data_IF_632492450198
#
_entry.id   IF_632492450198
#
_cell.length_a   1.000
_cell.length_b   1.000
_cell.length_c   1.000
_cell.angle_alpha   90.00
_cell.angle_beta   90.00
_cell.angle_gamma   90.00
#
_symmetry.space_group_name_H-M   'P 1'
#
loop_
_entity.id
_entity.type
_entity.pdbx_description
1 polymer ?
#
# COMPACT_ATOMS: atom_id res chain seq x y z
N UNK A 1 -20.95 -32.97 -31.70
CA UNK A 1 -20.08 -32.30 -30.91
C UNK A 1 -19.03 -31.93 -32.08
N UNK A 2 -18.19 -32.92 -32.32
CA UNK A 2 -16.66 -33.66 -32.89
C UNK A 2 -16.95 -32.90 -34.07
N UNK A 3 -18.09 -32.67 -35.11
CA UNK A 3 -17.36 -31.95 -36.20
C UNK A 3 -17.71 -30.37 -36.37
N UNK A 4 -18.28 -30.08 -35.26
CA UNK A 4 -17.96 -28.26 -35.01
C UNK A 4 -17.07 -28.03 -34.11
N UNK A 5 -16.23 -28.53 -33.47
CA UNK A 5 -15.03 -28.56 -33.34
C UNK A 5 -14.05 -28.73 -33.72
N UNK A 6 -13.69 -29.66 -34.57
CA UNK A 6 -13.07 -30.10 -35.75
C UNK A 6 -12.97 -29.02 -36.74
N UNK A 7 -14.18 -28.03 -36.87
CA UNK A 7 -14.07 -26.74 -37.61
C UNK A 7 -13.83 -25.12 -36.83
N UNK A 8 -12.82 -25.36 -35.63
CA UNK A 8 -12.67 -24.79 -34.76
C UNK A 8 -13.38 -24.18 -33.63
N UNK A 9 -14.91 -24.90 -34.16
CA UNK A 9 -15.88 -24.44 -32.90
C UNK A 9 -15.94 -23.80 -32.01
N UNK A 10 -16.22 -23.39 -30.85
CA UNK A 10 -16.53 -22.83 -29.43
C UNK A 10 -17.53 -22.96 -28.58
N UNK A 11 -17.60 -24.29 -27.62
CA UNK A 11 -18.12 -24.66 -27.25
C UNK A 11 -18.20 -24.96 -26.05
N UNK A 12 -19.73 -23.93 -25.09
CA UNK A 12 -19.76 -24.09 -23.63
C UNK A 12 -20.45 -25.13 -23.37
N UNK A 13 -20.17 -26.05 -22.48
CA UNK A 13 -20.93 -27.07 -21.70
C UNK A 13 -21.02 -27.29 -20.68
N UNK A 14 -22.62 -27.51 -20.01
CA UNK A 14 -22.41 -27.49 -18.65
C UNK A 14 -23.52 -28.33 -18.44
N UNK A 15 -23.78 -28.79 -16.82
CA UNK A 15 -25.27 -29.96 -16.47
C UNK A 15 -24.47 -30.93 -15.45
N UNK A 16 -25.94 -31.24 -14.88
CA UNK A 16 -25.28 -32.58 -13.40
C UNK A 16 -24.85 -33.93 -14.56
N UNK A 17 -23.90 -34.36 -14.09
CA UNK A 17 -23.73 -35.78 -14.25
C UNK A 17 -23.14 -35.73 -16.18
N UNK A 18 -23.33 -34.76 -16.53
CA UNK A 18 -23.40 -34.98 -17.94
C UNK A 18 -21.76 -35.29 -18.80
N UNK A 19 -20.80 -35.65 -17.66
CA UNK A 19 -19.99 -36.59 -18.36
C UNK A 19 -20.16 -38.43 -18.36
N UNK A 20 -20.71 -38.58 -17.22
CA UNK A 20 -21.23 -40.15 -17.58
C UNK A 20 -22.05 -39.98 -18.58
N UNK A 21 -23.24 -39.17 -19.41
CA UNK A 21 -24.13 -39.12 -20.26
C UNK A 21 -23.29 -39.02 -21.47
N UNK A 22 -22.07 -38.54 -21.60
CA UNK A 22 -20.98 -38.44 -22.41
C UNK A 22 -20.39 -39.44 -22.75
N UNK A 23 -19.89 -40.34 -21.91
CA UNK A 23 -19.41 -41.70 -21.53
C UNK A 23 -20.38 -42.96 -22.54
N UNK A 24 -21.42 -42.91 -21.92
CA UNK A 24 -22.38 -43.87 -22.67
C UNK A 24 -23.35 -43.18 -24.29
N UNK A 25 -23.09 -41.84 -24.30
CA UNK A 25 -24.01 -41.73 -25.78
C UNK A 25 -22.84 -40.95 -26.68
N UNK A 26 -21.52 -40.33 -26.28
CA UNK A 26 -20.25 -39.91 -27.19
C UNK A 26 -18.84 -40.38 -26.34
N UNK A 27 -18.68 -41.51 -26.22
CA UNK A 27 -17.41 -41.87 -25.65
C UNK A 27 -16.18 -41.01 -26.38
N UNK A 28 -16.48 -40.84 -27.69
CA UNK A 28 -15.54 -40.53 -28.67
C UNK A 28 -15.87 -38.84 -28.35
N UNK A 29 -16.20 -37.70 -27.96
CA UNK A 29 -16.20 -36.55 -27.37
C UNK A 29 -15.85 -36.81 -26.30
N UNK A 30 -15.68 -37.63 -25.69
CA UNK A 30 -15.39 -37.26 -24.04
C UNK A 30 -13.59 -37.62 -24.16
N UNK A 31 -13.17 -38.57 -24.87
CA UNK A 31 -11.83 -39.24 -24.90
C UNK A 31 -10.61 -38.25 -25.83
N UNK A 32 -11.72 -37.90 -27.04
CA UNK A 32 -10.63 -37.16 -27.77
C UNK A 32 -10.43 -35.25 -27.87
N UNK A 33 -11.85 -34.91 -27.21
CA UNK A 33 -12.05 -33.53 -26.97
C UNK A 33 -12.04 -33.21 -25.67
N UNK A 34 -12.16 -33.72 -24.59
CA UNK A 34 -12.02 -33.99 -23.45
C UNK A 34 -11.08 -34.23 -22.52
N UNK A 35 -10.35 -35.36 -23.23
CA UNK A 35 -8.87 -35.84 -22.55
C UNK A 35 -9.38 -36.84 -21.84
N UNK A 36 -10.53 -37.19 -21.00
CA UNK A 36 -11.06 -37.39 -20.22
C UNK A 36 -10.88 -39.20 -19.66
N UNK A 37 -11.01 -39.74 -19.19
CA UNK A 37 -11.68 -41.38 -18.38
C UNK A 37 -12.51 -41.38 -17.98
N UNK A 38 -13.58 -41.83 -17.63
CA UNK A 38 -14.78 -42.42 -17.47
C UNK A 38 -14.62 -43.70 -16.31
N UNK A 39 -14.48 -43.28 -14.74
CA UNK A 39 -14.25 -44.49 -14.37
C UNK A 39 -15.81 -44.82 -13.07
N UNK A 40 -16.32 -45.86 -13.15
CA UNK A 40 -17.50 -46.04 -12.52
C UNK A 40 -16.80 -46.77 -10.98
N UNK A 41 -17.06 -46.46 -10.04
CA UNK A 41 -17.00 -47.04 -8.67
C UNK A 41 -18.47 -46.83 -7.82
N UNK A 42 -18.50 -48.13 -6.96
CA UNK A 42 -20.05 -49.04 -5.94
C UNK A 42 -20.40 -47.27 -5.58
N UNK A 43 -19.73 -46.24 -5.08
CA UNK A 43 -20.21 -45.22 -4.77
C UNK A 43 -19.88 -44.15 -5.70
N UNK A 44 -19.36 -43.61 -6.18
CA UNK A 44 -19.11 -42.40 -6.92
C UNK A 44 -18.38 -42.58 -8.24
N UNK A 45 -18.40 -41.62 -8.88
CA UNK A 45 -18.05 -41.96 -10.43
C UNK A 45 -16.66 -40.61 -10.71
N UNK A 46 -15.96 -41.09 -11.30
CA UNK A 46 -14.31 -40.35 -11.27
C UNK A 46 -14.93 -39.91 -12.68
N UNK A 47 -14.03 -38.18 -13.27
CA UNK A 47 -13.89 -38.12 -14.48
C UNK A 47 -12.87 -37.52 -14.16
N UNK A 48 -11.37 -38.70 -14.86
CA UNK A 48 -10.20 -38.50 -15.00
C UNK A 48 -9.57 -38.19 -15.84
N UNK A 49 -9.18 -36.87 -15.93
CA UNK A 49 -8.28 -36.26 -17.11
C UNK A 49 -6.66 -37.12 -17.14
N UNK A 50 -6.07 -37.50 -18.85
CA UNK A 50 -5.40 -38.13 -19.22
C UNK A 50 -4.08 -37.06 -19.59
N UNK A 51 -2.94 -37.88 -18.31
CA UNK A 51 -1.40 -37.41 -17.45
C UNK A 51 -0.95 -36.85 -19.14
N UNK A 52 -0.74 -35.82 -18.88
CA UNK A 52 0.45 -34.84 -20.65
C UNK A 52 -0.83 -34.94 -21.17
N UNK A 53 -2.42 -35.03 -21.05
CA UNK A 53 -3.04 -34.26 -22.33
C UNK A 53 -3.54 -32.63 -21.93
N UNK A 54 -3.63 -31.85 -22.94
CA UNK A 54 -3.15 -30.24 -23.03
C UNK A 54 -4.75 -29.90 -22.21
N UNK A 55 -5.55 -30.45 -21.90
CA UNK A 55 -7.21 -30.44 -21.10
C UNK A 55 -7.00 -31.03 -20.03
N UNK A 56 -6.36 -32.43 -20.36
CA UNK A 56 -6.87 -33.75 -19.31
C UNK A 56 -5.91 -33.45 -18.35
N UNK A 57 -4.27 -32.93 -18.42
CA UNK A 57 -3.67 -33.57 -17.15
C UNK A 57 -3.64 -32.78 -15.89
N UNK A 58 -3.83 -33.53 -14.74
CA UNK A 58 -3.66 -33.53 -13.78
C UNK A 58 -4.69 -32.98 -13.15
N UNK A 59 -6.62 -33.18 -13.52
CA UNK A 59 -7.82 -32.87 -13.24
C UNK A 59 -8.38 -34.54 -12.67
N UNK A 60 -8.91 -34.19 -11.90
CA UNK A 60 -10.09 -35.30 -11.52
C UNK A 60 -11.95 -34.43 -10.43
N UNK A 61 -12.45 -34.77 -11.64
CA UNK A 61 -14.29 -34.73 -11.03
C UNK A 61 -14.52 -35.75 -10.46
N UNK A 62 -14.76 -36.15 -9.08
CA UNK A 62 -15.45 -37.06 -7.97
C UNK A 62 -17.00 -36.67 -8.30
N UNK A 63 -17.96 -37.29 -8.58
CA UNK A 63 -19.20 -37.78 -8.25
C UNK A 63 -20.01 -38.76 -7.19
N UNK A 64 -20.34 -38.52 -6.53
CA UNK A 64 -21.01 -39.49 -5.94
C UNK A 64 -22.49 -40.07 -5.71
N UNK A 65 -23.01 -41.30 -5.76
CA UNK A 65 -24.28 -41.97 -5.73
C UNK A 65 -25.09 -41.92 -5.16
N UNK A 66 -26.17 -41.35 -4.60
CA UNK A 66 -26.92 -41.72 -3.49
C UNK A 66 -28.09 -40.54 -3.23
N UNK A 67 -29.18 -41.25 -2.32
CA UNK A 67 -30.06 -40.01 -2.12
C UNK A 67 -30.27 -39.17 -0.87
N UNK A 68 -28.90 -39.20 -0.58
CA UNK A 68 -28.02 -37.64 0.71
C UNK A 68 -27.22 -37.69 -0.14
N UNK A 69 -27.21 -36.75 -0.83
CA UNK A 69 -26.45 -35.27 -1.53
C UNK A 69 -26.34 -34.88 -0.38
N UNK A 70 -25.54 -34.58 0.66
CA UNK A 70 -25.47 -33.58 1.08
C UNK A 70 -24.43 -32.77 0.44
N UNK A 71 -24.68 -31.55 0.09
CA UNK A 71 -24.51 -30.04 -0.75
C UNK A 71 -22.82 -30.06 -0.61
N UNK A 72 -22.56 -30.31 0.26
CA UNK A 72 -21.37 -29.60 1.14
C UNK A 72 -19.60 -30.32 0.51
N UNK A 73 -19.61 -31.01 -0.21
CA UNK A 73 -17.97 -31.66 -0.65
C UNK A 73 -18.50 -32.57 -2.06
N UNK A 74 -19.19 -32.81 -2.76
CA UNK A 74 -19.61 -33.99 -3.84
C UNK A 74 -18.46 -33.14 -4.86
N UNK A 75 -18.25 -32.44 -5.66
CA UNK A 75 -17.74 -32.17 -6.20
C UNK A 75 -16.25 -31.04 -6.27
N UNK A 76 -15.26 -31.79 -6.03
CA UNK A 76 -13.92 -30.99 -6.11
C UNK A 76 -12.71 -30.97 -7.13
N UNK A 77 -12.60 -29.94 -7.69
CA UNK A 77 -11.60 -30.04 -8.99
C UNK A 77 -10.32 -30.19 -8.68
N UNK A 78 -9.62 -31.22 -8.33
CA UNK A 78 -8.06 -31.46 -8.27
C UNK A 78 -7.12 -30.96 -9.40
N UNK A 79 -6.46 -30.04 -9.02
CA UNK A 79 -5.67 -29.97 -10.29
C UNK A 79 -3.77 -29.98 -9.86
N UNK A 80 -3.33 -31.12 -10.31
CA UNK A 80 -2.11 -31.44 -10.41
C UNK A 80 -1.66 -30.74 -11.51
N UNK A 81 -0.08 -29.97 -11.64
CA UNK A 81 0.43 -29.67 -12.71
C UNK A 81 0.11 -28.10 -13.38
N UNK A 82 0.16 -28.24 -14.70
CA UNK A 82 0.35 -26.55 -15.81
C UNK A 82 -1.13 -26.73 -15.93
N UNK A 83 -1.94 -26.86 -15.77
CA UNK A 83 -3.71 -26.62 -16.07
C UNK A 83 -3.53 -25.01 -16.05
N UNK A 84 -4.49 -24.45 -16.62
CA UNK A 84 -4.93 -23.16 -16.10
C UNK A 84 -6.49 -23.02 -15.95
N UNK A 85 -6.91 -22.63 -14.20
CA UNK A 85 -8.29 -22.98 -14.07
C UNK A 85 -8.95 -21.68 -14.40
N UNK A 86 -10.20 -21.87 -15.39
CA UNK A 86 -10.79 -21.00 -15.75
C UNK A 86 -11.65 -20.14 -14.93
N UNK A 87 -12.37 -20.49 -13.11
CA UNK A 87 -13.22 -20.26 -12.96
C UNK A 87 -12.69 -20.35 -11.56
N UNK A 88 -12.37 -19.55 -10.40
CA UNK A 88 -12.06 -19.52 -8.77
C UNK A 88 -13.76 -19.81 -8.37
N UNK A 89 -13.83 -20.64 -7.52
CA UNK A 89 -15.53 -20.41 -6.99
C UNK A 89 -15.45 -20.06 -5.66
N UNK A 90 -13.99 -20.01 -5.15
CA UNK A 90 -14.20 -19.83 -3.77
C UNK A 90 -13.12 -18.72 -3.20
N UNK A 91 -13.23 -17.35 -2.56
CA UNK A 91 -12.69 -16.58 -1.63
C UNK A 91 -12.04 -17.05 -0.28
N UNK A 92 -12.02 -18.08 -0.05
CA UNK A 92 -10.96 -18.99 0.68
C UNK A 92 -9.97 -20.00 -0.20
N UNK A 93 -10.08 -19.87 -1.16
CA UNK A 93 -8.76 -20.40 -2.12
C UNK A 93 -8.56 -22.31 -1.93
N UNK A 94 -9.50 -22.53 -2.43
CA UNK A 94 -9.72 -24.33 -2.15
C UNK A 94 -9.98 -25.22 -3.63
N UNK A 95 -11.03 -24.35 -4.49
CA UNK A 95 -11.96 -25.23 -5.57
C UNK A 95 -12.17 -24.51 -7.20
N UNK A 96 -12.04 -25.31 -7.86
CA UNK A 96 -12.20 -25.20 -9.45
C UNK A 96 -13.86 -25.01 -10.05
N UNK A 97 -14.42 -24.53 -10.52
CA UNK A 97 -15.64 -25.36 -10.77
C UNK A 97 -15.73 -25.26 -12.52
N UNK A 98 -14.85 -25.15 -12.90
CA UNK A 98 -15.15 -25.21 -14.57
C UNK A 98 -13.47 -25.32 -15.17
N UNK A 99 -13.18 -26.22 -16.21
CA UNK A 99 -11.99 -26.24 -17.32
C UNK A 99 -12.14 -25.12 -18.68
N UNK A 100 -11.34 -25.22 -19.47
CA UNK A 100 -11.02 -24.22 -20.11
C UNK A 100 -9.95 -25.24 -20.90
N UNK A 101 -10.16 -24.64 -22.42
CA UNK A 101 -9.41 -25.50 -23.58
C UNK A 101 -8.82 -24.32 -24.44
N UNK A 102 -7.89 -23.76 -25.05
CA UNK A 102 -7.87 -23.22 -25.98
C UNK A 102 -6.72 -23.08 -26.83
N UNK A 103 -6.84 -24.05 -27.98
CA UNK A 103 -6.19 -24.37 -28.98
C UNK A 103 -6.73 -24.53 -30.28
N UNK A 104 -6.87 -25.95 -31.09
CA UNK A 104 -7.33 -26.35 -32.41
C UNK A 104 -9.20 -25.82 -32.29
N UNK A 105 -9.63 -25.76 -30.59
CA UNK A 105 -10.63 -25.30 -30.61
C UNK A 105 -10.87 -24.77 -29.47
N UNK A 106 -12.23 -24.02 -29.01
CA UNK A 106 -11.89 -23.66 -27.68
C UNK A 106 -13.39 -24.19 -26.47
N UNK A 107 -13.29 -24.89 -25.78
CA UNK A 107 -13.91 -25.50 -24.74
C UNK A 107 -13.87 -25.01 -23.47
N UNK A 108 -15.51 -24.52 -22.77
CA UNK A 108 -15.44 -24.64 -21.58
C UNK A 108 -16.29 -25.58 -21.08
N UNK A 109 -15.81 -26.54 -19.93
CA UNK A 109 -16.94 -27.89 -19.37
C UNK A 109 -16.87 -27.37 -18.00
N UNK A 110 -18.54 -27.36 -17.34
CA UNK A 110 -18.45 -27.21 -15.99
C UNK A 110 -18.44 -28.56 -15.88
N UNK A 111 -18.44 -29.01 -14.49
CA UNK A 111 -18.36 -29.91 -13.82
C UNK A 111 -19.88 -29.98 -12.77
N UNK A 112 -20.96 -28.80 -12.83
CA UNK A 112 -22.05 -28.96 -12.32
C UNK A 112 -23.10 -27.79 -13.11
N UNK A 113 -24.31 -27.79 -13.56
CA UNK A 113 -25.19 -26.87 -14.07
C UNK A 113 -24.51 -25.53 -13.72
N UNK A 114 -24.59 -24.68 -14.83
CA UNK A 114 -24.41 -23.22 -14.50
C UNK A 114 -25.57 -22.34 -13.72
N UNK A 115 -26.56 -22.98 -14.10
CA UNK A 115 -27.61 -22.55 -13.42
C UNK A 115 -27.91 -22.49 -11.47
N UNK A 116 -26.74 -23.58 -11.20
CA UNK A 116 -26.47 -23.56 -9.45
C UNK A 116 -25.99 -22.38 -9.33
N UNK A 117 -25.14 -21.44 -10.17
CA UNK A 117 -24.53 -19.85 -9.27
C UNK A 117 -25.64 -19.50 -9.43
N UNK A 118 -25.28 -18.44 -8.10
CA UNK A 118 -26.65 -17.64 -7.33
C UNK A 118 -25.90 -15.95 -7.29
N UNK A 119 -27.32 -15.55 -8.14
CA UNK A 119 -26.81 -13.92 -8.21
C UNK A 119 -26.14 -12.90 -7.05
N UNK A 120 -26.29 -13.96 -5.70
CA UNK A 120 -26.39 -12.82 -4.71
C UNK A 120 -25.94 -13.60 -3.66
N UNK A 121 -24.71 -14.38 -4.01
CA UNK A 121 -23.82 -15.13 -2.75
C UNK A 121 -22.23 -14.05 -2.51
N UNK A 122 -22.08 -14.20 -1.42
CA UNK A 122 -21.52 -12.82 -0.67
C UNK A 122 -19.71 -14.33 -1.03
N UNK A 123 -19.71 -15.07 -1.51
CA UNK A 123 -18.27 -15.38 -1.79
C UNK A 123 -18.21 -16.32 -2.72
N UNK A 124 -19.05 -16.05 -4.14
CA UNK A 124 -18.72 -16.45 -5.26
C UNK A 124 -19.46 -15.37 -6.00
N UNK A 125 -18.99 -15.18 -7.20
CA UNK A 125 -18.80 -14.42 -8.41
C UNK A 125 -20.09 -14.54 -8.98
N UNK A 126 -20.94 -13.75 -8.98
CA UNK A 126 -22.31 -13.71 -10.12
C UNK A 126 -22.36 -14.66 -10.89
N UNK A 127 -23.62 -15.08 -11.10
CA UNK A 127 -23.84 -15.74 -12.99
C UNK A 127 -23.44 -15.12 -14.09
N UNK A 128 -23.89 -13.20 -14.28
CA UNK A 128 -23.90 -12.98 -14.97
C UNK A 128 -21.87 -12.62 -15.21
N UNK A 129 -21.18 -12.50 -14.46
CA UNK A 129 -19.84 -12.17 -14.67
C UNK A 129 -19.69 -13.39 -14.74
N UNK A 130 -19.72 -14.38 -14.80
CA UNK A 130 -19.43 -16.38 -14.97
C UNK A 130 -19.45 -16.13 -16.23
N UNK A 131 -20.68 -16.29 -16.56
CA UNK A 131 -20.74 -16.12 -18.09
C UNK A 131 -20.49 -14.89 -19.00
N UNK A 132 -19.96 -13.78 -18.56
CA UNK A 132 -19.27 -12.80 -19.60
C UNK A 132 -18.40 -13.07 -19.94
N UNK A 133 -17.42 -13.73 -18.78
CA UNK A 133 -16.27 -14.57 -19.13
C UNK A 133 -16.10 -15.65 -19.97
N UNK A 134 -17.15 -16.72 -19.68
CA UNK A 134 -17.41 -17.82 -20.73
C UNK A 134 -17.52 -17.05 -21.94
N UNK A 135 -18.33 -16.13 -22.20
CA UNK A 135 -18.59 -15.93 -23.48
C UNK A 135 -16.97 -14.84 -24.00
N UNK A 136 -16.52 -14.29 -23.46
CA UNK A 136 -15.38 -13.51 -23.78
C UNK A 136 -14.48 -15.14 -24.45
N UNK A 137 -14.18 -15.77 -23.06
CA UNK A 137 -13.11 -16.97 -23.56
C UNK A 137 -13.17 -17.41 -24.80
N UNK A 138 -14.57 -17.90 -25.49
CA UNK A 138 -15.30 -18.47 -26.26
C UNK A 138 -15.00 -17.44 -27.45
N UNK A 139 -14.77 -16.34 -27.58
CA UNK A 139 -14.65 -15.25 -28.36
C UNK A 139 -15.90 -15.42 -29.01
N UNK A 140 -17.28 -15.32 -28.25
CA UNK A 140 -18.37 -15.03 -28.31
C UNK A 140 -18.91 -13.73 -28.45
N UNK A 141 -17.94 -12.76 -27.26
CA UNK A 141 -18.69 -11.06 -27.56
C UNK A 141 -16.78 -10.36 -27.95
N UNK A 142 -17.02 -9.61 -28.66
CA UNK A 142 -16.05 -8.32 -29.14
C UNK A 142 -15.81 -7.28 -28.31
N UNK A 143 -14.50 -7.88 -27.58
CA UNK A 143 -13.64 -6.72 -26.52
C UNK A 143 -14.68 -6.30 -25.32
N UNK A 144 -14.42 -7.31 -24.31
CA UNK A 144 -15.23 -6.37 -23.43
C UNK A 144 -15.12 -5.28 -22.61
N UNK A 145 -15.70 -4.12 -22.31
CA UNK A 145 -15.21 -3.24 -21.59
C UNK A 145 -14.70 -3.68 -20.62
N UNK A 146 -12.99 -3.36 -20.74
CA UNK A 146 -11.78 -3.77 -20.21
C UNK A 146 -10.81 -2.52 -20.57
N UNK A 147 -10.48 -1.24 -19.44
CA UNK A 147 -9.89 -0.24 -19.10
C UNK A 147 -8.74 -0.96 -19.06
N UNK A 148 -7.68 -1.22 -19.32
CA UNK A 148 -6.55 -1.83 -19.52
C UNK A 148 -5.34 -0.28 -19.88
N UNK A 149 -4.57 -0.03 -18.75
CA UNK A 149 -3.85 0.98 -19.49
C UNK A 149 -2.82 0.55 -19.83
N UNK A 150 -2.46 -0.69 -19.41
CA UNK A 150 -0.49 -1.03 -20.04
C UNK A 150 -0.89 -2.10 -21.10
N UNK A 151 -1.94 -3.07 -21.26
CA UNK A 151 -2.38 -3.46 -22.68
C UNK A 151 -2.17 -4.98 -22.10
N UNK A 152 -1.69 -5.23 -21.38
CA UNK A 152 -1.48 -6.66 -20.65
C UNK A 152 -2.61 -7.62 -20.94
N UNK A 153 -4.12 -7.46 -21.20
CA UNK A 153 -5.04 -7.97 -21.12
C UNK A 153 -6.02 -8.15 -19.35
N UNK A 154 -5.37 -7.39 -18.32
CA UNK A 154 -5.92 -7.28 -17.42
C UNK A 154 -6.64 -5.71 -17.30
N UNK A 155 -7.67 -5.38 -16.28
CA UNK A 155 -8.07 -3.96 -16.46
C UNK A 155 -8.08 -3.50 -15.09
N UNK A 156 -7.98 -2.21 -15.06
CA UNK A 156 -7.40 -0.92 -14.15
C UNK A 156 -8.51 -1.20 -13.01
N UNK A 157 -8.37 -1.38 -11.77
CA UNK A 157 -8.93 -0.82 -10.44
C UNK A 157 -10.06 0.18 -10.63
N UNK A 158 -11.34 0.51 -9.86
CA UNK A 158 -12.11 1.32 -9.84
C UNK A 158 -12.87 1.77 -11.15
N UNK A 159 -12.84 0.86 -12.27
CA UNK A 159 -13.85 1.00 -13.63
C UNK A 159 -14.56 0.05 -13.32
N UNK A 160 -16.43 -0.03 -12.73
CA UNK A 160 -17.42 -0.71 -12.83
C UNK A 160 -17.43 -1.27 -14.31
N UNK A 161 -17.01 -0.59 -15.22
CA UNK A 161 -17.46 -1.44 -16.98
C UNK A 161 -16.84 -2.50 -16.88
N UNK A 162 -15.65 -2.53 -16.13
CA UNK A 162 -14.67 -3.82 -16.19
C UNK A 162 -15.34 -4.79 -16.11
N UNK A 163 -15.34 -5.59 -17.26
CA UNK A 163 -15.39 -7.43 -16.90
C UNK A 163 -14.03 -8.28 -17.32
N UNK A 164 -13.15 -7.92 -17.63
CA UNK A 164 -12.09 -8.42 -17.26
C UNK A 164 -11.23 -8.77 -15.98
N UNK A 165 -10.78 -9.42 -15.73
CA UNK A 165 -10.15 -9.46 -13.97
C UNK A 165 -9.44 -8.58 -13.84
N UNK A 166 -8.98 -8.11 -12.86
CA UNK A 166 -8.51 -6.74 -11.98
C UNK A 166 -6.77 -6.85 -12.49
N UNK A 167 -6.45 -5.89 -12.76
CA UNK A 167 -4.81 -5.72 -12.83
C UNK A 167 -4.31 -5.24 -11.70
N UNK A 168 -3.37 -6.00 -11.33
CA UNK A 168 -2.40 -5.51 -9.76
C UNK A 168 -1.32 -4.80 -10.20
N UNK A 169 -0.89 -4.46 -11.29
CA UNK A 169 -0.03 -3.14 -11.79
C UNK A 169 -0.38 -2.67 -12.97
N UNK A 170 -1.72 -1.77 -13.25
CA UNK A 170 -2.22 -0.91 -14.25
C UNK A 170 -1.56 -0.44 -14.73
N UNK A 171 -0.30 0.05 -14.03
CA UNK A 171 0.59 1.39 -15.17
C UNK A 171 2.24 0.52 -15.84
N UNK A 172 1.84 -1.12 -15.61
CA UNK A 172 3.80 -1.63 -15.99
C UNK A 172 2.63 -3.27 -16.36
N UNK A 173 3.10 -3.09 -17.85
CA UNK A 173 2.36 -4.39 -18.33
C UNK A 173 3.60 -5.66 -17.60
N UNK A 174 2.36 -6.35 -17.04
CA UNK A 174 2.53 -7.89 -16.23
C UNK A 174 1.69 -8.66 -16.12
N UNK A 175 1.97 -9.54 -18.16
CA UNK A 175 0.35 -10.64 -18.47
C UNK A 175 0.29 -11.75 -17.04
N UNK A 176 1.45 -12.00 -16.57
CA UNK A 176 1.40 -13.01 -15.81
C UNK A 176 1.01 -13.09 -14.27
N UNK A 177 0.54 -11.89 -14.31
CA UNK A 177 0.15 -11.14 -12.69
C UNK A 177 0.66 -11.77 -11.30
N UNK A 178 2.17 -12.20 -11.60
CA UNK A 178 2.31 -12.84 -10.61
C UNK A 178 2.53 -11.58 -9.09
N UNK A 179 1.94 -12.19 -8.14
CA UNK A 179 1.90 -11.62 -6.54
C UNK A 179 2.46 -12.45 -5.29
N UNK A 180 3.38 -12.43 -4.93
CA UNK A 180 4.25 -13.33 -4.05
C UNK A 180 3.70 -13.26 -2.84
N UNK A 181 3.07 -12.38 -2.04
CA UNK A 181 3.06 -12.17 -1.14
C UNK A 181 1.11 -12.45 -0.68
N UNK A 182 0.57 -11.90 -1.65
CA UNK A 182 -0.67 -11.81 -1.87
C UNK A 182 -1.58 -10.36 -1.62
N UNK A 183 -0.50 -9.54 -1.46
CA UNK A 183 -1.40 -8.41 -1.03
C UNK A 183 -1.62 -7.61 -2.28
N UNK A 184 -2.64 -8.07 -3.53
CA UNK A 184 -2.58 -7.80 -4.74
C UNK A 184 -2.40 -6.41 -5.12
N UNK A 185 -0.92 -6.24 -4.88
CA UNK A 185 -0.14 -5.41 -5.79
C UNK A 185 0.99 -6.74 -6.60
N UNK A 186 1.09 -6.41 -7.89
CA UNK A 186 1.57 -7.33 -8.38
C UNK A 186 3.72 -7.63 -8.11
N UNK A 187 4.32 -8.55 -8.36
CA UNK A 187 5.85 -8.60 -7.98
C UNK A 187 6.68 -7.33 -9.25
N UNK A 188 5.92 -6.63 -10.30
CA UNK A 188 6.31 -5.84 -11.11
C UNK A 188 6.00 -4.27 -10.66
N UNK A 189 5.41 -3.96 -10.05
CA UNK A 189 5.34 -2.70 -9.46
C UNK A 189 5.16 -2.88 -7.72
N UNK A 190 5.41 -3.71 -7.17
CA UNK A 190 5.75 -3.94 -5.68
C UNK A 190 6.98 -3.69 -4.60
N UNK A 191 6.84 -2.20 -4.35
CA UNK A 191 8.12 -2.01 -3.79
C UNK A 191 8.28 -3.24 -2.24
N UNK A 192 8.44 -3.95 -2.27
CA UNK A 192 8.02 -5.37 -1.04
C UNK A 192 7.97 -6.29 -1.24
N UNK A 193 7.83 -6.68 -2.44
CA UNK A 193 7.59 -8.09 -2.86
C UNK A 193 7.53 -9.31 -2.48
N UNK A 194 8.19 -9.51 -1.29
CA UNK A 194 8.17 -10.56 0.12
C UNK A 194 7.27 -10.29 1.25
N UNK A 195 6.96 -8.98 1.34
CA UNK A 195 5.96 -8.75 3.03
C UNK A 195 4.75 -7.48 2.25
N UNK A 196 3.79 -7.69 2.44
CA UNK A 196 2.83 -7.40 1.99
C UNK A 196 2.18 -6.04 2.76
N UNK A 197 2.27 -5.31 1.65
CA UNK A 197 2.02 -4.02 1.90
C UNK A 197 1.33 -3.26 0.77
N UNK A 198 -0.17 -3.52 0.80
CA UNK A 198 -0.90 -2.93 -0.47
C UNK A 198 -0.82 -1.16 -0.41
N UNK A 199 -0.59 -0.36 0.55
CA UNK A 199 -0.41 0.97 0.49
C UNK A 199 0.70 1.25 -0.01
N UNK A 200 1.98 0.90 -0.68
CA UNK A 200 3.01 0.66 -1.13
C UNK A 200 3.79 2.29 -0.63
N UNK A 201 3.55 1.77 0.29
CA UNK A 201 4.36 3.64 1.36
C UNK A 201 5.67 3.35 1.14
N UNK A 202 6.77 4.42 0.78
CA UNK A 202 7.65 4.64 0.91
C UNK A 202 8.27 5.93 1.16
N UNK A 203 8.79 5.90 2.46
CA UNK A 203 9.17 7.18 2.90
C UNK A 203 10.05 8.04 2.35
N UNK A 204 11.20 7.61 2.07
CA UNK A 204 12.00 8.31 1.53
C UNK A 204 12.50 8.60 -0.28
N UNK A 205 11.52 7.25 -0.59
CA UNK A 205 11.21 7.21 -2.06
C UNK A 205 12.44 6.75 -2.92
N UNK A 206 13.19 6.28 -2.07
CA UNK A 206 13.91 4.76 -2.87
C UNK A 206 13.80 4.10 -3.38
N UNK A 207 12.32 3.57 -3.46
CA UNK A 207 11.95 2.19 -4.43
C UNK A 207 12.08 1.24 -3.07
N UNK A 208 12.43 0.84 -2.16
CA UNK A 208 11.94 0.07 -1.23
C UNK A 208 11.34 0.62 -0.68
N UNK A 209 9.52 -0.14 0.24
CA UNK A 209 8.71 -0.16 0.57
C UNK A 209 9.32 0.20 2.05
N UNK A 210 8.50 1.03 3.07
CA UNK A 210 8.31 1.26 4.60
C UNK A 210 8.58 -0.30 5.41
N UNK A 211 7.78 -0.81 4.85
CA UNK A 211 8.07 -2.32 5.36
C UNK A 211 8.99 -3.33 5.41
N UNK A 212 9.47 -3.39 3.98
CA UNK A 212 10.66 -4.15 3.74
C UNK A 212 12.22 -3.04 3.63
N UNK A 213 11.94 -2.02 3.83
CA UNK A 213 12.80 -1.05 4.03
C UNK A 213 13.67 -1.23 5.75
N UNK A 214 15.11 -1.24 4.92
CA UNK A 214 16.02 -1.30 6.10
C UNK A 214 16.69 -0.32 6.61
N UNK A 215 16.39 0.74 6.06
CA UNK A 215 16.99 2.23 6.08
C UNK A 215 16.44 2.92 5.68
N UNK A 216 14.98 3.80 6.27
CA UNK A 216 14.53 4.82 5.07
C UNK A 216 15.17 6.13 6.09
N UNK A 217 15.94 6.95 4.72
CA UNK A 217 16.78 7.87 4.80
C UNK A 217 16.35 9.26 3.91
N UNK A 218 15.23 10.03 4.05
CA UNK A 218 14.33 10.76 3.82
C UNK A 218 15.04 12.05 3.36
N UNK A 219 16.44 12.42 4.02
CA UNK A 219 17.06 13.20 3.17
C UNK A 219 18.41 12.70 2.83
N UNK A 220 18.71 11.88 2.87
CA UNK A 220 19.75 10.95 2.10
C UNK A 220 21.27 11.63 2.44
N UNK A 221 21.05 11.97 3.95
CA UNK A 221 22.93 11.92 4.65
C UNK A 221 23.09 10.97 5.15
N UNK A 222 22.78 9.27 4.50
CA UNK A 222 23.15 8.31 4.85
C UNK A 222 23.03 8.06 6.77
N UNK A 223 21.69 8.41 6.94
CA UNK A 223 21.04 7.91 8.56
C UNK A 223 20.10 8.02 8.73
N UNK A 224 19.36 7.49 9.32
CA UNK A 224 18.19 6.55 9.31
C UNK A 224 17.05 7.45 9.77
N UNK A 225 15.87 7.55 9.84
CA UNK A 225 14.84 8.22 10.41
C UNK A 225 14.31 7.59 11.85
N UNK A 226 14.47 8.35 12.93
CA UNK A 226 14.27 7.51 14.08
C UNK A 226 12.71 7.46 14.18
N UNK A 227 11.83 7.73 13.52
CA UNK A 227 10.71 7.05 13.82
C UNK A 227 10.12 5.52 12.91
N UNK A 228 10.84 5.22 12.19
CA UNK A 228 11.36 3.94 11.72
C UNK A 228 11.62 3.04 12.21
N UNK A 229 11.12 2.09 13.27
CA UNK A 229 11.80 1.18 14.35
C UNK A 229 12.10 -0.25 13.28
N UNK A 230 11.96 -0.26 12.03
CA UNK A 230 12.23 -1.00 11.08
C UNK A 230 13.60 -0.72 11.07
N UNK A 231 14.52 0.44 11.00
CA UNK A 231 15.79 1.07 10.68
C UNK A 231 16.86 -0.14 11.48
N UNK A 232 18.01 -0.75 10.04
CA UNK A 232 18.71 -1.21 10.81
C UNK A 232 20.59 -0.09 10.91
N UNK A 233 20.21 0.91 10.13
CA UNK A 233 21.17 2.37 9.89
C UNK A 233 21.33 3.12 11.31
N UNK A 234 21.75 3.48 11.26
CA UNK A 234 22.18 4.85 12.85
C UNK A 234 20.91 5.84 12.72
N UNK A 235 20.89 6.07 13.65
CA UNK A 235 19.21 6.93 13.92
C UNK A 235 19.95 8.54 13.57
N UNK A 236 19.56 9.06 12.79
CA UNK A 236 19.50 10.51 12.16
C UNK A 236 18.44 11.31 13.42
N UNK A 237 20.08 12.36 13.94
CA UNK A 237 19.53 13.63 14.42
C UNK A 237 18.63 14.80 14.26
N UNK A 238 18.63 14.29 12.57
CA UNK A 238 17.74 15.69 12.01
C UNK A 238 17.37 14.97 10.71
N UNK A 239 16.31 13.87 10.56
CA UNK A 239 16.04 13.50 9.61
C UNK A 239 15.13 13.99 8.19
N UNK A 240 14.77 14.79 8.44
CA UNK A 240 14.18 16.13 7.62
C UNK A 240 15.27 17.40 6.67
N UNK A 241 16.45 16.83 7.11
CA UNK A 241 17.84 18.24 7.09
C UNK A 241 19.03 17.60 7.19
N UNK A 242 19.24 17.46 6.12
CA UNK A 242 21.26 17.00 5.36
C UNK A 242 22.61 17.09 6.35
N UNK A 243 22.78 16.23 6.94
CA UNK A 243 23.51 16.50 8.01
C UNK A 243 24.54 15.53 8.51
N UNK A 244 25.60 14.79 7.46
CA UNK A 244 25.91 14.30 7.59
C UNK A 244 27.46 13.84 8.07
N UNK A 245 27.23 14.80 9.00
CA UNK A 245 28.29 15.22 10.00
C UNK A 245 27.66 14.29 11.60
N UNK A 246 26.55 14.84 11.65
CA UNK A 246 25.85 14.50 12.90
C UNK A 246 26.16 15.22 14.42
N UNK A 247 26.31 16.77 13.77
CA UNK A 247 26.79 17.56 14.83
C UNK A 247 25.63 17.72 15.90
N UNK A 248 25.92 17.56 17.18
CA UNK A 248 25.15 17.53 18.34
C UNK A 248 25.56 18.62 19.43
N UNK A 249 25.89 19.62 20.01
CA UNK A 249 26.92 20.65 20.40
C UNK A 249 26.09 20.25 21.74
N UNK A 250 25.20 20.11 22.28
CA UNK A 250 24.65 20.39 23.39
C UNK A 250 24.33 19.00 24.29
N UNK A 251 24.01 18.06 22.89
CA UNK A 251 23.79 16.62 23.26
C UNK A 251 22.61 16.22 23.52
N UNK A 252 21.51 17.02 22.90
CA UNK A 252 20.15 17.38 23.38
C UNK A 252 19.58 16.04 22.80
N UNK A 253 19.97 15.56 21.52
CA UNK A 253 19.57 14.42 20.49
C UNK A 253 18.81 14.92 19.15
N UNK A 254 18.59 16.56 19.40
CA UNK A 254 18.67 17.36 17.93
C UNK A 254 19.96 17.82 17.48
N UNK A 255 20.31 16.96 16.05
CA UNK A 255 21.44 17.69 15.59
C UNK A 255 21.45 19.18 15.06
N UNK A 256 22.71 19.70 15.08
CA UNK A 256 23.27 21.37 14.93
C UNK A 256 22.46 21.92 13.79
N UNK A 257 22.10 21.24 12.74
CA UNK A 257 21.71 21.39 11.85
C UNK A 257 20.08 21.44 11.64
N UNK A 258 19.08 21.27 12.76
CA UNK A 258 17.90 21.15 12.89
C UNK A 258 17.42 21.97 14.30
N UNK A 259 18.37 22.08 15.27
CA UNK A 259 18.18 22.40 16.75
C UNK A 259 18.19 24.14 16.35
N UNK A 260 17.17 24.45 16.93
CA UNK A 260 16.91 26.14 17.38
C UNK A 260 17.32 26.60 18.30
N UNK A 261 18.22 26.15 19.18
CA UNK A 261 18.87 26.19 20.26
C UNK A 261 20.08 25.58 20.44
N UNK A 262 21.52 25.18 19.63
CA UNK A 262 22.46 24.44 19.17
C UNK A 262 23.15 24.77 20.45
N UNK A 263 23.20 25.18 21.45
CA UNK A 263 24.00 25.84 22.89
C UNK A 263 23.55 25.42 23.91
N UNK A 264 22.23 25.39 24.04
CA UNK A 264 21.25 25.14 25.25
C UNK A 264 20.28 23.41 25.56
N UNK A 265 20.55 22.77 25.75
CA UNK A 265 19.59 21.37 25.75
C UNK A 265 18.23 21.81 25.64
N UNK A 266 17.73 21.17 24.97
CA UNK A 266 15.83 21.25 24.58
C UNK A 266 15.79 20.52 23.69
N UNK A 267 15.16 18.95 23.92
CA UNK A 267 14.93 18.30 22.89
C UNK A 267 13.58 18.26 22.63
N UNK A 268 12.84 19.11 23.33
CA UNK A 268 11.39 19.22 22.94
C UNK A 268 11.29 20.84 21.98
N UNK A 269 12.27 20.75 21.35
CA UNK A 269 12.28 21.98 20.35
C UNK A 269 11.16 23.35 20.86
N UNK A 270 10.85 23.27 21.68
CA UNK A 270 9.88 24.33 21.76
C UNK A 270 10.36 25.76 21.14
N UNK A 271 9.08 26.12 19.89
CA UNK A 271 9.70 27.82 19.79
C UNK A 271 7.78 28.55 19.65
N UNK A 272 7.91 28.94 20.68
CA UNK A 272 6.16 30.18 20.59
C UNK A 272 5.82 30.79 19.96
N UNK A 273 7.04 30.99 18.86
CA UNK A 273 6.78 32.54 18.25
C UNK A 273 6.57 31.89 16.68
N UNK A 274 7.51 30.84 16.24
CA UNK A 274 8.00 30.09 14.94
C UNK A 274 8.62 30.97 14.38
N UNK A 275 9.89 31.96 15.15
CA UNK A 275 10.98 32.28 14.30
C UNK A 275 11.86 32.00 14.10
N UNK A 276 12.29 30.55 14.85
CA UNK A 276 13.30 29.10 14.69
C UNK A 276 14.27 29.63 15.69
N UNK A 277 14.26 30.33 16.49
CA UNK A 277 14.75 30.35 17.64
C UNK A 277 14.13 29.64 18.90
N UNK A 278 14.37 29.32 19.20
CA UNK A 278 14.01 28.34 20.37
C UNK A 278 13.55 29.35 21.96
N UNK A 279 12.50 28.52 22.57
CA UNK A 279 12.21 29.43 23.75
C UNK A 279 12.89 29.54 25.04
N UNK A 280 14.25 28.47 24.72
CA UNK A 280 15.24 28.45 25.87
C UNK A 280 16.37 28.92 25.11
N UNK A 281 16.57 29.48 23.73
CA UNK A 281 17.96 30.39 23.71
C UNK A 281 16.90 32.06 23.38
N UNK A 282 15.88 32.14 23.16
CA UNK A 282 15.06 33.67 22.87
C UNK A 282 15.47 34.55 23.87
N UNK A 283 15.71 35.92 23.35
CA UNK A 283 16.05 36.74 24.50
C UNK A 283 14.85 37.05 24.81
N UNK A 284 14.67 37.70 26.23
CA UNK A 284 13.62 38.48 26.41
C UNK A 284 13.54 39.78 26.95
N UNK A 285 12.09 40.14 26.12
CA UNK A 285 12.18 41.83 25.83
C UNK A 285 12.13 42.81 27.20
N UNK A 286 13.20 43.57 27.58
CA UNK A 286 13.50 44.26 28.54
C UNK A 286 14.41 43.60 29.89
N UNK A 287 14.61 42.20 29.17
CA UNK A 287 15.73 41.30 30.54
C UNK A 287 17.10 42.05 29.68
N UNK A 288 17.48 42.97 29.84
CA UNK A 288 18.57 43.80 29.33
C UNK A 288 20.16 42.98 29.99
N UNK A 289 20.24 42.31 30.86
CA UNK A 289 21.00 41.86 31.58
C UNK A 289 21.31 40.31 31.16
N UNK A 290 20.27 39.79 30.16
CA UNK A 290 20.03 38.04 29.75
C UNK A 290 19.64 37.00 31.26
N UNK A 291 19.35 37.51 32.57
CA UNK A 291 19.25 36.72 33.60
C UNK A 291 17.41 36.17 33.71
N UNK A 292 17.07 36.13 32.14
CA UNK A 292 15.62 35.68 32.58
C UNK A 292 14.55 36.31 33.13
N UNK A 293 15.18 37.06 34.19
CA UNK A 293 13.74 38.23 35.19
C UNK A 293 14.11 39.66 34.23
N UNK A 294 12.55 40.49 34.40
CA UNK A 294 12.69 41.70 34.12
C UNK A 294 12.55 42.48 35.41
N UNK A 295 13.38 43.44 35.79
CA UNK A 295 13.76 43.76 37.04
C UNK A 295 14.30 45.12 37.09
N UNK A 296 14.63 45.80 38.49
CA UNK A 296 15.44 47.00 38.28
C UNK A 296 17.01 46.87 37.80
N UNK A 297 17.40 45.46 37.55
CA UNK A 297 18.56 45.56 37.37
C UNK A 297 18.76 45.58 36.18
N UNK A 298 17.62 45.47 35.59
CA UNK A 298 18.12 45.64 33.51
C UNK A 298 18.53 46.95 33.50
N UNK A 299 16.92 47.98 34.01
CA UNK A 299 17.24 49.31 34.18
C UNK A 299 18.54 50.00 34.31
N UNK A 300 19.40 49.60 35.41
CA UNK A 300 20.48 49.68 35.47
C UNK A 300 21.13 49.29 35.13
N UNK A 301 21.56 48.03 33.96
CA UNK A 301 22.47 47.57 33.20
C UNK A 301 21.69 48.37 31.60
N UNK A 302 20.69 49.00 31.54
CA UNK A 302 20.60 50.21 30.61
C UNK A 302 21.23 51.30 30.27
N UNK A 303 21.43 51.69 32.09
CA UNK A 303 21.52 53.07 32.22
C UNK A 303 23.08 53.08 32.60
N UNK A 304 23.54 51.53 32.92
CA UNK A 304 25.07 51.73 32.44
C UNK A 304 26.18 51.64 31.19
N UNK A 305 25.01 50.74 30.09
CA UNK A 305 25.30 50.99 28.83
C UNK A 305 24.91 52.49 28.06
N UNK A 306 23.82 53.03 28.38
CA UNK A 306 24.02 54.30 27.82
C UNK A 306 25.04 55.77 28.41
N UNK A 307 25.43 55.34 29.48
CA UNK A 307 25.79 56.60 30.40
C UNK A 307 27.11 56.36 30.93
N UNK A 308 27.52 55.69 31.04
CA UNK A 308 28.86 54.81 32.10
C UNK A 308 29.74 54.27 31.48
N UNK A 309 29.49 53.39 29.91
CA UNK A 309 30.50 52.73 29.22
C UNK A 309 30.25 51.35 29.79
N UNK A 310 29.12 50.92 30.11
CA UNK A 310 28.61 49.77 30.45
C UNK A 310 28.85 48.34 28.64
N UNK A 311 28.77 47.51 28.88
CA UNK A 311 28.36 46.50 27.94
C UNK A 311 27.08 46.79 27.14
N UNK A 312 27.12 46.20 25.67
CA UNK A 312 25.22 46.26 25.53
C UNK A 312 24.72 45.30 25.53
N UNK A 313 23.73 45.18 25.95
CA UNK A 313 22.42 43.82 26.00
C UNK A 313 22.99 43.56 24.43
N UNK A 314 23.05 41.72 24.94
CA UNK A 314 22.93 41.07 23.46
C UNK A 314 22.25 39.68 23.83
N UNK A 315 20.97 39.82 22.85
CA UNK A 315 21.04 40.86 21.43
C UNK A 315 20.40 42.38 21.80
N UNK A 316 21.00 43.40 21.08
CA UNK A 316 20.27 44.42 21.34
C UNK A 316 18.98 44.37 22.13
N UNK A 317 18.57 44.37 20.96
CA UNK A 317 16.59 43.96 21.05
C UNK A 317 16.62 43.75 22.72
N UNK A 318 17.32 42.72 23.67
CA UNK A 318 16.98 42.69 25.01
C UNK A 318 16.85 44.33 25.62
N UNK A 319 17.56 44.87 25.18
CA UNK A 319 17.63 46.18 25.72
C UNK A 319 16.49 47.13 25.45
N UNK A 320 15.96 47.30 23.82
CA UNK A 320 14.94 48.08 23.35
C UNK A 320 13.77 47.95 23.56
N UNK A 321 13.36 48.08 24.82
CA UNK A 321 12.74 47.75 25.54
C UNK A 321 10.53 48.03 25.02
N UNK A 322 10.47 49.38 24.37
CA UNK A 322 9.80 50.04 23.91
C UNK A 322 9.65 49.82 22.58
N UNK A 323 10.49 48.97 21.83
CA UNK A 323 10.21 48.21 20.22
C UNK A 323 10.82 50.35 19.26
N UNK A 324 11.56 50.75 19.64
CA UNK A 324 11.70 52.02 18.88
C UNK A 324 13.05 51.69 17.90
N UNK A 325 13.38 50.79 18.14
CA UNK A 325 15.06 50.23 16.97
C UNK A 325 15.86 50.53 17.69
N UNK A 326 16.00 51.26 18.85
CA UNK A 326 17.20 51.44 19.44
C UNK A 326 17.24 51.81 20.92
N UNK A 327 18.27 51.06 21.82
CA UNK A 327 18.20 51.48 23.27
C UNK A 327 18.45 52.81 23.24
N UNK A 328 17.52 53.44 23.85
CA UNK A 328 17.54 54.93 24.69
C UNK A 328 16.91 55.10 25.83
N UNK A 329 16.81 55.97 26.23
CA UNK A 329 15.85 56.48 27.77
C UNK A 329 14.65 56.22 27.87
N UNK A 330 14.14 55.89 26.67
CA UNK A 330 12.62 55.58 26.36
C UNK A 330 12.53 54.03 26.91
N UNK A 331 13.47 53.51 26.79
CA UNK A 331 13.46 51.98 27.12
C UNK A 331 13.35 51.90 28.45
N UNK A 332 14.19 52.64 29.49
CA UNK A 332 14.56 52.12 30.52
C UNK A 332 13.08 52.87 31.14
N UNK A 333 11.82 53.75 30.69
CA UNK A 333 11.14 54.35 31.21
C UNK A 333 10.15 53.69 30.67
N UNK A 334 10.26 52.76 29.67
CA UNK A 334 8.83 51.41 29.60
C UNK A 334 9.46 50.27 30.68
N UNK A 335 10.91 49.58 30.87
CA UNK A 335 10.40 48.81 31.84
C UNK A 335 9.85 49.46 32.99
N UNK A 336 10.54 51.12 33.45
CA UNK A 336 10.18 51.43 34.90
C UNK A 336 8.14 51.41 35.43
N UNK A 337 7.66 51.99 34.30
CA UNK A 337 6.41 52.24 33.91
C UNK A 337 5.92 50.17 33.72
N UNK A 338 5.91 49.23 33.45
CA UNK A 338 5.64 47.87 33.41
C UNK A 338 5.86 47.74 34.92
N UNK A 339 7.00 47.63 35.65
CA UNK A 339 7.61 47.36 36.69
C UNK A 339 6.75 47.66 38.10
N UNK A 340 7.06 49.46 38.18
CA UNK A 340 5.94 49.69 39.34
C UNK A 340 5.29 51.08 38.82
N UNK A 341 4.12 51.07 37.75
CA UNK A 341 3.10 51.91 37.15
C UNK A 341 2.05 51.25 36.48
N UNK A 342 2.12 50.09 36.49
CA UNK A 342 1.04 49.25 35.89
C UNK A 342 1.14 49.13 34.39
N UNK A 343 2.35 49.66 33.25
CA UNK A 343 2.14 49.91 31.86
C UNK A 343 2.12 48.46 31.38
N UNK A 344 2.45 48.42 30.34
CA UNK A 344 2.51 47.07 29.06
C UNK A 344 3.77 46.22 29.48
N UNK A 345 3.53 45.36 29.40
CA UNK A 345 4.91 44.65 28.75
C UNK A 345 5.52 45.08 27.63
N UNK A 346 7.46 45.02 28.15
CA UNK A 346 8.22 45.48 27.38
C UNK A 346 7.91 44.47 25.65
N UNK A 347 8.18 45.45 24.83
CA UNK A 347 7.90 44.67 23.41
C UNK A 347 9.22 45.01 22.47
N UNK A 348 9.21 44.28 22.10
CA UNK A 348 11.08 44.12 20.50
C UNK A 348 10.74 43.99 19.21
N UNK A 349 11.42 44.57 18.68
CA UNK A 349 11.02 44.40 17.20
C UNK A 349 11.49 43.35 17.16
N UNK A 350 10.59 42.43 16.11
CA UNK A 350 10.57 41.07 15.29
C UNK A 350 11.68 41.01 14.85
#
# INVERSE_FOLDING_TARGET
>A
MENYMDTGGNLFLTGQGLAGELHNEDSVFLDDYLHARYNSKLFWYEHQGIDGSPIGDGFSIRYYSGANQVFTLSEQIFVEGDAIPAFRFDISGGGYSALSYDGDYKLVFFSWGYEAILNDSPHYETRDEVLTRILFFLDAWVEPPCVDSDGDGYGDAGHPENVCMTDNCPDNYNPSQDDYDLDDIGDLCDNCIYESNSDQEDGDSDGDGDVCDDCTDTDADGFGDPEYNANTCEDDNCADKYNPSQEDYDADGIGDSCDNCITIYNPDQADSNDDGIGDLCEYMCGDANGNRTINILDVTFIVNYLYKGGVAPDPLEAGDADGGGSINILDVTCIINYLYKGGPEPVCPS
#
